data_IF_709985641001
#
_entry.id   IF_709985641001
#
_cell.length_a   1.000
_cell.length_b   1.000
_cell.length_c   1.000
_cell.angle_alpha   90.00
_cell.angle_beta   90.00
_cell.angle_gamma   90.00
#
_symmetry.space_group_name_H-M   'P 1'
#
loop_
_entity.id
_entity.type
_entity.pdbx_description
1 polymer ?
#
# COMPACT_ATOMS: atom_id res chain seq x y z
N UNK A 1 3.92 -0.77 -16.52
CA UNK A 1 4.90 -0.98 -15.55
C UNK A 1 5.60 0.44 -15.35
N UNK A 2 4.83 0.69 -13.92
CA UNK A 2 5.87 1.93 -13.33
C UNK A 2 6.81 2.11 -12.68
N UNK A 3 7.86 3.00 -13.21
CA UNK A 3 9.62 2.31 -12.58
C UNK A 3 9.49 3.14 -11.37
N UNK A 4 8.51 4.08 -11.00
CA UNK A 4 8.75 4.67 -9.14
C UNK A 4 7.60 3.69 -8.51
N UNK A 5 6.59 3.11 -8.92
CA UNK A 5 5.87 2.16 -8.43
C UNK A 5 7.29 0.95 -7.63
N UNK A 6 7.36 0.77 -8.87
CA UNK A 6 9.26 -0.02 -8.88
C UNK A 6 9.76 -0.41 -7.52
N UNK A 7 10.17 1.10 -7.49
CA UNK A 7 11.30 1.34 -7.20
C UNK A 7 10.87 1.33 -5.41
N UNK A 8 9.76 2.07 -4.94
CA UNK A 8 8.71 1.97 -3.52
C UNK A 8 8.70 0.16 -3.47
N UNK A 9 7.86 -0.11 -4.05
CA UNK A 9 7.89 -2.01 -3.61
C UNK A 9 9.45 -2.95 -3.48
N UNK A 10 10.03 -2.73 -4.41
CA UNK A 10 11.12 -3.82 -4.78
C UNK A 10 12.53 -3.18 -4.58
N UNK A 11 12.77 -1.96 -4.19
CA UNK A 11 14.06 -0.86 -4.32
C UNK A 11 14.27 -1.09 -3.03
N UNK A 12 13.27 -0.86 -1.48
CA UNK A 12 13.49 -0.04 -0.80
C UNK A 12 13.09 -1.03 0.76
N UNK A 13 14.01 -1.18 1.88
CA UNK A 13 13.52 -1.89 2.88
C UNK A 13 12.20 -1.63 3.38
N UNK A 14 11.29 -0.75 2.63
CA UNK A 14 9.69 -0.82 3.74
C UNK A 14 8.79 -1.58 2.59
N UNK A 15 9.30 -1.91 1.62
CA UNK A 15 8.23 -1.52 0.15
C UNK A 15 7.38 -3.41 0.09
N UNK A 16 7.23 -4.16 0.50
CA UNK A 16 6.60 -4.73 1.18
C UNK A 16 5.60 -4.72 1.75
N UNK A 17 5.91 -3.73 3.10
CA UNK A 17 4.73 -3.07 3.96
C UNK A 17 3.62 -2.06 2.96
N UNK A 18 4.74 -1.42 2.18
CA UNK A 18 4.03 -0.38 1.24
C UNK A 18 2.70 -1.07 0.25
N UNK A 19 3.62 -2.19 -0.17
CA UNK A 19 2.91 -3.29 -1.02
C UNK A 19 1.53 -3.76 -0.02
N UNK A 20 1.71 -4.07 0.63
CA UNK A 20 0.05 -4.76 2.00
C UNK A 20 -0.82 -3.72 2.34
N UNK A 21 0.22 -2.33 2.28
CA UNK A 21 -1.11 -1.26 2.64
C UNK A 21 -1.81 -0.99 1.30
N UNK A 22 -1.52 -0.83 0.24
CA UNK A 22 -1.59 -0.45 -1.41
C UNK A 22 -2.58 -1.78 -1.37
N UNK A 23 -2.54 -3.42 -1.21
CA UNK A 23 -3.32 -4.42 -1.25
C UNK A 23 -4.90 -4.28 -0.21
N UNK A 24 -4.83 -3.77 0.92
CA UNK A 24 -5.59 -3.15 1.77
C UNK A 24 -6.74 -2.24 1.33
N UNK A 25 -5.84 -0.90 0.77
CA UNK A 25 -6.55 -0.22 -0.26
C UNK A 25 -7.75 0.06 -1.32
N UNK A 26 -6.66 -1.39 -2.09
CA UNK A 26 -7.69 -1.97 -3.46
C UNK A 26 -9.05 -2.17 -2.59
N UNK A 27 -9.02 -2.89 -1.72
CA UNK A 27 -10.17 -3.42 -1.16
C UNK A 27 -11.54 -2.77 -0.92
N UNK A 28 -10.90 -1.23 0.17
CA UNK A 28 -11.27 -0.26 0.55
C UNK A 28 -10.84 0.78 0.97
N UNK A 29 -11.22 2.39 1.18
CA UNK A 29 -10.37 2.98 2.11
C UNK A 29 -10.24 2.90 3.72
N UNK A 30 -9.03 2.72 3.91
CA UNK A 30 -8.76 2.96 5.63
C UNK A 30 -8.57 3.92 6.07
N UNK A 31 -8.67 4.34 7.40
CA UNK A 31 -7.73 5.19 8.68
C UNK A 31 -5.89 4.15 8.84
N UNK A 32 -5.14 5.44 9.10
CA UNK A 32 -4.26 4.88 9.37
C UNK A 32 -3.99 4.03 10.84
N UNK A 33 -5.22 3.93 11.43
CA UNK A 33 -5.37 3.05 13.12
C UNK A 33 -5.50 1.63 12.29
N UNK A 34 -6.74 1.59 11.68
CA UNK A 34 -7.38 0.81 10.78
C UNK A 34 -6.51 -0.48 10.29
N UNK A 35 -5.80 0.30 9.05
CA UNK A 35 -4.32 -0.27 8.49
C UNK A 35 -3.60 -1.07 9.59
N UNK A 36 -2.93 -0.15 10.71
CA UNK A 36 -2.29 -0.63 11.85
C UNK A 36 -2.27 -1.83 12.65
N UNK A 37 -3.62 -1.73 12.97
CA UNK A 37 -4.32 -3.24 13.49
C UNK A 37 -4.23 -4.38 12.65
N UNK A 38 -4.73 -4.24 11.01
CA UNK A 38 -5.19 -4.96 10.11
C UNK A 38 -3.56 -5.73 9.99
N UNK A 39 -2.40 -4.59 9.37
CA UNK A 39 -1.36 -5.25 9.00
C UNK A 39 -0.37 -5.56 10.08
N UNK A 40 -0.87 -5.65 12.05
CA UNK A 40 -0.21 -5.88 12.88
C UNK A 40 1.69 -4.88 12.52
N UNK A 41 1.24 -3.78 12.31
CA UNK A 41 2.27 -2.93 11.99
C UNK A 41 2.21 -1.91 13.24
N UNK A 42 3.36 -1.14 13.95
CA UNK A 42 3.27 0.07 14.31
C UNK A 42 2.58 1.35 13.72
N UNK A 43 2.10 1.84 14.28
CA UNK A 43 1.37 2.99 14.35
C UNK A 43 1.97 4.22 13.25
N UNK A 44 3.13 4.57 13.90
CA UNK A 44 3.81 5.62 13.37
C UNK A 44 4.80 5.06 11.68
N UNK A 45 5.09 3.74 11.98
CA UNK A 45 5.53 2.54 10.71
C UNK A 45 4.30 2.75 9.44
N UNK A 46 3.56 2.49 9.84
CA UNK A 46 2.16 2.43 8.64
C UNK A 46 2.02 4.22 8.32
N UNK A 47 2.05 5.52 9.30
CA UNK A 47 1.94 6.73 8.90
C UNK A 47 2.93 6.90 8.11
N UNK A 48 3.89 6.42 8.13
CA UNK A 48 5.12 7.17 7.44
C UNK A 48 5.09 6.29 6.00
N UNK A 49 4.82 5.07 6.36
CA UNK A 49 4.63 4.50 4.56
C UNK A 49 3.39 5.33 4.39
N UNK A 50 2.58 5.73 4.70
CA UNK A 50 0.90 6.33 3.84
C UNK A 50 1.73 7.95 3.02
N UNK A 51 2.69 8.16 4.52
CA UNK A 51 3.62 9.25 3.87
C UNK A 51 4.29 9.51 2.42
N UNK A 52 4.82 8.63 2.29
CA UNK A 52 5.74 8.14 1.25
C UNK A 52 4.67 7.82 0.35
N UNK A 53 3.47 6.61 0.06
CA UNK A 53 2.60 6.60 -0.84
C UNK A 53 2.02 7.68 -1.23
N UNK A 54 1.82 8.81 -0.60
CA UNK A 54 1.11 9.89 -0.83
C UNK A 54 1.75 10.89 -1.65
N UNK A 55 3.01 11.13 -1.42
CA UNK A 55 4.15 11.88 -1.86
C UNK A 55 4.36 11.42 -3.15
N UNK A 56 3.90 10.14 -3.20
CA UNK A 56 4.81 9.25 -4.93
C UNK A 56 3.30 9.25 -5.49
N UNK A 57 1.74 9.76 -5.19
CA UNK A 57 0.97 10.14 -5.54
C UNK A 57 0.12 8.52 -5.99
N UNK A 58 0.40 7.82 -4.93
CA UNK A 58 -0.22 6.03 -4.75
C UNK A 58 -1.58 6.05 -4.34
N UNK A 59 -1.95 7.05 -3.03
CA UNK A 59 -2.82 6.62 -2.31
C UNK A 59 -3.29 8.83 -2.50
N UNK A 60 -4.19 8.44 -1.93
CA UNK A 60 -5.27 9.83 -1.69
C UNK A 60 -6.08 9.90 -0.32
N UNK A 61 -6.08 11.01 0.23
CA UNK A 61 -6.80 10.99 1.19
C UNK A 61 -8.22 11.47 1.63
N UNK A 62 -9.44 10.89 1.65
CA UNK A 62 -10.74 11.41 1.49
C UNK A 62 -11.47 11.87 3.05
N UNK A 63 -12.11 12.31 2.80
CA UNK A 63 -13.02 13.55 3.89
C UNK A 63 -11.99 14.68 4.28
N UNK A 64 -11.97 15.17 5.78
CA UNK A 64 -11.93 16.78 5.78
C UNK A 64 -10.80 17.04 6.40
N UNK A 65 -9.75 15.77 6.64
CA UNK A 65 -7.89 15.92 7.20
C UNK A 65 -8.07 16.10 9.03
N UNK A 66 -9.18 15.28 8.94
CA UNK A 66 -9.28 15.44 10.51
C UNK A 66 -8.77 14.01 11.26
N UNK A 67 -9.72 13.77 12.88
CA UNK A 67 -9.01 12.99 13.17
C UNK A 67 -10.01 11.58 12.30
N UNK A 68 -9.56 10.97 11.84
CA UNK A 68 -9.95 9.39 11.00
C UNK A 68 -10.31 9.93 9.55
N UNK A 69 -9.22 10.44 9.22
CA UNK A 69 -8.68 10.80 7.89
C UNK A 69 -8.80 9.65 7.33
N UNK A 70 -9.06 9.20 6.18
CA UNK A 70 -8.96 8.21 5.09
C UNK A 70 -8.63 7.49 4.67
N UNK A 71 -7.67 7.02 4.21
CA UNK A 71 -6.72 7.01 2.70
C UNK A 71 -7.45 5.89 1.87
N UNK A 72 -7.50 6.19 0.46
CA UNK A 72 -7.92 5.46 -0.29
C UNK A 72 -6.19 5.26 -1.45
N UNK A 73 -6.30 4.30 -2.62
CA UNK A 73 -5.92 4.32 -3.64
C UNK A 73 -5.80 5.73 -4.50
N UNK A 74 -4.82 6.25 -5.20
CA UNK A 74 -5.05 7.59 -5.99
C UNK A 74 -5.62 6.92 -7.02
N UNK A 75 -6.62 8.26 -7.89
CA UNK A 75 -7.42 7.57 -9.62
C UNK A 75 -5.99 6.68 -10.22
N UNK A 76 -5.14 7.24 -10.22
CA UNK A 76 -3.94 7.05 -11.16
C UNK A 76 -3.48 5.36 -10.69
N UNK A 77 -3.31 5.03 -9.43
CA UNK A 77 -2.92 3.64 -9.55
C UNK A 77 -4.57 2.79 -9.61
N UNK A 78 -5.46 3.07 -8.88
CA UNK A 78 -6.96 2.38 -9.56
C UNK A 78 -6.87 1.71 -11.07
N UNK A 79 -6.51 3.08 -11.73
CA UNK A 79 -6.70 3.00 -13.21
C UNK A 79 -5.19 1.63 -13.51
N UNK A 80 -4.44 1.97 -13.19
CA UNK A 80 -3.32 0.94 -13.49
C UNK A 80 -3.05 0.09 -12.58
N UNK A 81 -3.76 -0.37 -12.19
CA UNK A 81 -3.62 -1.10 -10.56
C UNK A 81 -2.75 -2.46 -11.08
N UNK A 82 -3.10 -3.52 -12.25
CA UNK A 82 -2.29 -4.56 -12.99
C UNK A 82 -1.16 -4.14 -12.80
N UNK A 83 -0.29 -2.92 -12.95
CA UNK A 83 1.35 -3.06 -12.54
C UNK A 83 1.46 -3.25 -11.32
N UNK A 84 0.27 -2.58 -10.06
CA UNK A 84 1.08 -3.27 -9.17
C UNK A 84 0.73 -4.88 -8.56
N UNK A 85 0.01 -5.36 -9.59
CA UNK A 85 -0.38 -6.93 -9.31
C UNK A 85 0.98 -7.99 -10.22
N UNK A 86 1.43 -7.23 -11.31
CA UNK A 86 2.96 -7.63 -11.59
C UNK A 86 3.82 -7.81 -10.61
N UNK A 87 3.81 -6.69 -9.61
CA UNK A 87 5.09 -6.11 -8.90
C UNK A 87 5.21 -6.98 -7.71
N UNK A 88 3.54 -7.00 -6.78
CA UNK A 88 3.46 -8.20 -6.08
C UNK A 88 3.74 -9.58 -6.12
N UNK A 89 3.27 -10.29 -7.56
CA UNK A 89 3.42 -11.15 -8.25
C UNK A 89 5.21 -11.43 -7.87
N UNK A 90 5.92 -10.85 -8.22
CA UNK A 90 7.02 -11.02 -7.89
C UNK A 90 7.94 -11.25 -6.75
N UNK A 91 7.56 -10.06 -6.05
CA UNK A 91 7.77 -9.80 -4.91
C UNK A 91 7.61 -10.08 -3.22
N UNK A 92 6.23 -10.55 -3.80
CA UNK A 92 4.76 -10.84 -2.82
C UNK A 92 5.34 -12.40 -2.56
N UNK A 93 5.04 -12.84 -1.06
CA UNK A 93 5.49 -14.54 -0.59
C UNK A 93 4.70 -15.06 -1.85
N UNK A 94 5.27 -16.16 -2.69
CA UNK A 94 4.56 -17.36 -2.64
C UNK A 94 3.94 -17.82 -2.30
N UNK A 95 2.56 -17.63 -1.87
CA UNK A 95 1.29 -18.55 -0.58
C UNK A 95 1.42 -19.85 -1.80
N UNK A 96 1.87 -20.69 -1.84
CA UNK A 96 2.09 -21.41 -2.92
C UNK A 96 3.54 -22.21 -2.91
N UNK A 97 4.06 -23.04 -1.57
CA UNK A 97 4.34 -24.24 -0.93
C UNK A 97 3.70 -24.91 0.07
N UNK A 98 2.59 -25.09 0.27
CA UNK A 98 1.77 -26.06 1.55
C UNK A 98 0.82 -26.62 0.94
N UNK A 99 1.30 -27.74 0.03
CA UNK A 99 0.50 -28.44 0.15
C UNK A 99 1.37 -29.42 -0.57
N UNK A 100 2.01 -30.58 -0.19
CA UNK A 100 2.61 -31.95 -0.02
C UNK A 100 2.33 -32.25 0.99
#
# INVERSE_FOLDING_TARGET
MDRRLWYLIAGTRGGINRARILWSLHERPYNANDLATQLALDYKTVRHHLEVLHENDFVMTVGDGGYGTQYSLSPRLQFHFEDFLEIWQRIGPHSGETSR
#
